data_IF_782582455920
#
_entry.id   IF_782582455920
#
_cell.length_a   1.000
_cell.length_b   1.000
_cell.length_c   1.000
_cell.angle_alpha   90.00
_cell.angle_beta   90.00
_cell.angle_gamma   90.00
#
_symmetry.space_group_name_H-M   'P 1'
#
loop_
_entity.id
_entity.type
_entity.pdbx_description
1 polymer ?
#
# COMPACT_ATOMS: atom_id res chain seq x y z
N UNK A 1 59.27 -4.97 49.96
CA UNK A 1 58.19 -4.68 50.34
C UNK A 1 57.82 -3.15 49.62
N UNK A 2 57.05 -3.30 48.57
CA UNK A 2 55.45 -2.69 47.90
C UNK A 2 55.68 -0.88 48.79
N UNK A 3 55.39 -0.09 48.03
CA UNK A 3 54.42 -0.20 46.38
C UNK A 3 55.13 0.94 45.57
N UNK A 4 55.36 0.84 44.12
CA UNK A 4 55.74 2.06 43.55
C UNK A 4 54.07 2.17 42.76
N UNK A 5 53.63 3.42 42.35
CA UNK A 5 52.29 4.02 42.30
C UNK A 5 52.55 4.55 40.62
N UNK A 6 52.27 3.93 39.47
CA UNK A 6 52.31 4.32 38.51
C UNK A 6 50.80 5.18 38.07
N UNK A 7 50.75 6.16 37.93
CA UNK A 7 49.86 6.96 37.31
C UNK A 7 49.71 7.01 35.83
N UNK A 8 48.91 6.19 35.41
CA UNK A 8 48.70 6.08 33.61
C UNK A 8 47.26 7.35 33.64
N UNK A 9 47.93 8.83 32.79
CA UNK A 9 47.11 9.21 32.28
C UNK A 9 46.15 8.90 31.35
N UNK A 10 45.22 8.53 31.10
CA UNK A 10 44.37 8.73 29.71
C UNK A 10 43.93 9.61 28.91
N UNK A 11 44.69 9.67 28.10
CA UNK A 11 43.95 11.10 27.23
C UNK A 11 42.80 10.55 26.53
N UNK A 12 41.49 11.15 26.74
CA UNK A 12 40.82 11.29 25.89
C UNK A 12 40.54 11.78 24.67
N UNK A 13 40.71 11.59 23.41
CA UNK A 13 40.21 11.72 22.41
C UNK A 13 39.01 11.95 22.08
N UNK A 14 38.35 12.99 22.34
CA UNK A 14 37.04 13.49 21.95
C UNK A 14 37.04 13.80 20.38
N UNK A 15 36.60 12.76 19.97
CA UNK A 15 36.72 13.31 18.13
C UNK A 15 35.31 13.58 18.16
N UNK A 16 35.51 14.86 17.51
CA UNK A 16 33.80 15.33 17.28
C UNK A 16 34.30 14.45 15.93
N UNK A 17 32.85 13.82 16.04
CA UNK A 17 32.28 12.79 15.09
C UNK A 17 31.65 14.07 14.11
N UNK A 18 32.05 14.30 12.79
CA UNK A 18 31.47 15.53 12.03
C UNK A 18 30.78 14.93 11.35
N UNK A 19 29.34 14.75 11.43
CA UNK A 19 28.06 14.46 10.72
C UNK A 19 28.58 14.56 9.01
N UNK A 20 28.62 13.63 8.39
CA UNK A 20 28.63 13.76 7.08
C UNK A 20 27.09 14.85 6.56
N UNK A 21 27.66 15.96 5.64
CA UNK A 21 26.10 16.61 5.56
C UNK A 21 24.87 15.89 4.74
N UNK A 22 24.04 16.10 5.35
CA UNK A 22 23.01 15.19 4.99
C UNK A 22 22.60 15.29 3.44
N UNK A 23 22.32 13.91 2.88
CA UNK A 23 22.13 13.79 1.88
C UNK A 23 21.14 14.24 1.30
N UNK A 24 21.36 15.17 0.37
CA UNK A 24 19.90 15.79 -0.48
C UNK A 24 19.48 14.75 -1.01
N UNK A 25 18.17 14.94 -0.53
CA UNK A 25 17.07 13.66 -0.98
C UNK A 25 16.60 14.66 -2.62
N UNK A 26 17.07 13.26 -3.43
CA UNK A 26 15.99 13.60 -4.90
C UNK A 26 14.95 14.31 -5.67
N UNK A 27 14.40 15.01 -6.69
CA UNK A 27 12.58 14.80 -6.69
C UNK A 27 12.52 13.96 -7.19
N UNK A 28 10.97 13.17 -7.12
CA UNK A 28 10.24 12.21 -7.38
C UNK A 28 10.14 12.09 -8.97
N UNK A 29 10.26 11.49 -9.71
CA UNK A 29 9.69 11.34 -11.44
C UNK A 29 8.90 12.68 -12.03
N UNK A 30 9.40 13.27 -12.90
CA UNK A 30 8.71 14.63 -13.48
C UNK A 30 6.99 14.17 -13.85
N UNK A 31 6.14 14.87 -13.93
CA UNK A 31 4.58 14.80 -14.20
C UNK A 31 4.72 14.41 -15.73
N UNK A 32 5.80 15.50 -16.54
CA UNK A 32 6.39 14.99 -18.04
C UNK A 32 6.62 14.21 -18.33
N UNK A 33 7.44 13.00 -17.31
CA UNK A 33 8.17 11.98 -17.84
C UNK A 33 6.72 10.86 -17.32
N UNK A 34 5.75 11.15 -16.88
CA UNK A 34 4.36 9.92 -16.25
C UNK A 34 3.99 10.29 -17.69
N UNK A 35 3.28 11.67 -17.93
CA UNK A 35 2.38 12.49 -19.34
C UNK A 35 3.05 11.69 -20.88
N UNK A 36 4.25 11.71 -20.91
CA UNK A 36 5.41 10.77 -22.43
C UNK A 36 4.91 9.25 -22.17
N UNK A 37 4.75 9.04 -21.04
CA UNK A 37 4.15 7.46 -21.24
C UNK A 37 2.96 6.75 -21.29
N UNK A 38 2.16 7.59 -21.46
CA UNK A 38 0.17 7.70 -22.02
C UNK A 38 0.00 7.32 -22.84
N UNK A 39 -0.78 6.11 -23.48
CA UNK A 39 -1.31 6.16 -24.58
C UNK A 39 -2.81 7.57 -24.94
N UNK A 40 -2.96 7.59 -26.02
CA UNK A 40 -3.96 8.16 -26.42
C UNK A 40 -5.73 7.68 -25.52
N UNK A 41 -5.55 8.85 -24.86
CA UNK A 41 -7.45 8.88 -24.23
C UNK A 41 -6.83 8.29 -22.40
N UNK A 42 -5.60 8.08 -22.02
CA UNK A 42 -5.22 8.27 -20.36
C UNK A 42 -4.84 8.57 -20.23
N UNK A 43 -5.45 9.21 -18.92
CA UNK A 43 -4.97 10.33 -17.89
C UNK A 43 -4.34 9.84 -16.77
N UNK A 44 -3.39 10.49 -15.98
CA UNK A 44 -3.14 10.54 -14.93
C UNK A 44 -4.42 10.54 -13.51
N UNK A 45 -4.78 9.88 -12.92
CA UNK A 45 -6.25 9.75 -11.88
C UNK A 45 -5.64 10.62 -10.54
N UNK A 46 -4.90 10.00 -10.23
CA UNK A 46 -3.97 10.22 -8.75
C UNK A 46 -2.45 10.07 -8.89
N UNK A 47 -1.68 10.13 -7.78
CA UNK A 47 -0.40 10.40 -7.52
C UNK A 47 -0.01 10.15 -6.63
N UNK A 48 0.68 9.86 -5.54
CA UNK A 48 1.37 10.09 -4.53
C UNK A 48 3.36 9.78 -5.14
N UNK A 49 3.64 10.87 -4.27
CA UNK A 49 5.27 10.17 -4.04
C UNK A 49 6.03 10.10 -2.12
N UNK A 50 6.79 9.34 -2.40
CA UNK A 50 7.29 9.16 -1.00
C UNK A 50 8.21 7.89 -0.70
N UNK A 51 9.04 7.68 0.01
CA UNK A 51 10.06 6.72 0.49
C UNK A 51 9.35 5.30 0.62
N UNK A 52 9.34 4.31 -0.08
CA UNK A 52 8.85 3.09 -0.09
C UNK A 52 9.55 2.10 0.04
N UNK A 53 11.00 2.58 -0.46
CA UNK A 53 12.01 1.31 -0.45
C UNK A 53 12.96 1.53 1.33
N UNK A 54 12.95 2.94 1.56
CA UNK A 54 13.47 3.14 2.65
C UNK A 54 14.73 3.92 2.64
N UNK A 55 15.26 4.11 1.04
CA UNK A 55 16.95 4.31 1.02
C UNK A 55 16.89 6.08 0.56
N UNK A 56 16.08 6.78 1.13
CA UNK A 56 15.61 7.95 1.30
C UNK A 56 15.57 9.19 0.36
N UNK A 57 15.42 8.52 -0.85
CA UNK A 57 14.90 9.10 -2.07
C UNK A 57 13.42 8.59 -2.47
N UNK A 58 12.70 10.12 -3.29
CA UNK A 58 10.97 9.84 -3.05
C UNK A 58 11.22 8.65 -4.27
N UNK A 59 10.10 7.84 -3.83
CA UNK A 59 9.67 6.97 -4.94
C UNK A 59 8.27 7.45 -5.32
N UNK A 60 7.82 6.85 -6.64
CA UNK A 60 6.46 7.30 -7.26
C UNK A 60 5.48 6.07 -7.22
N UNK A 61 3.99 6.25 -6.93
CA UNK A 61 3.08 5.63 -6.93
C UNK A 61 1.75 6.47 -8.10
N UNK A 62 1.12 5.77 -8.60
CA UNK A 62 0.38 6.74 -10.16
C UNK A 62 -1.08 5.89 -10.19
N UNK A 63 -1.94 6.03 -10.11
CA UNK A 63 -2.94 5.55 -11.51
C UNK A 63 -3.18 6.16 -12.43
N UNK A 64 -3.11 5.35 -13.46
CA UNK A 64 -3.79 5.26 -14.86
C UNK A 64 -4.79 4.93 -14.75
N UNK A 65 -5.58 5.94 -15.62
CA UNK A 65 -7.33 5.80 -15.82
C UNK A 65 -7.43 6.12 -17.54
N UNK A 66 -7.62 5.14 -18.25
CA UNK A 66 -8.43 4.85 -19.15
C UNK A 66 -9.75 4.90 -19.29
N UNK A 67 -10.39 4.61 -20.83
CA UNK A 67 -12.08 4.87 -20.88
C UNK A 67 -12.42 2.99 -20.34
N UNK A 68 -11.63 1.87 -20.60
CA UNK A 68 -11.89 1.26 -20.11
C UNK A 68 -10.86 0.07 -18.98
N UNK A 69 -10.13 0.53 -18.53
CA UNK A 69 -9.32 0.13 -17.27
C UNK A 69 -8.66 1.40 -16.61
N UNK A 70 -7.95 0.59 -15.51
CA UNK A 70 -7.52 1.36 -14.45
C UNK A 70 -6.42 0.74 -14.02
N UNK A 71 -5.04 1.40 -14.07
CA UNK A 71 -4.02 0.58 -13.76
C UNK A 71 -2.92 1.39 -12.73
N UNK A 72 -2.97 1.11 -11.47
CA UNK A 72 -2.02 1.28 -10.44
C UNK A 72 -0.24 1.12 -10.55
N UNK A 73 0.52 2.26 -10.45
CA UNK A 73 1.99 1.77 -11.55
C UNK A 73 2.50 1.81 -9.66
N UNK A 74 4.11 1.25 -9.51
CA UNK A 74 4.59 1.60 -8.62
C UNK A 74 6.45 1.82 -9.23
N UNK A 75 6.97 2.58 -9.18
CA UNK A 75 7.87 3.15 -10.04
C UNK A 75 9.11 3.78 -8.51
N UNK A 76 10.22 2.86 -8.33
CA UNK A 76 11.60 2.44 -7.15
C UNK A 76 11.78 3.22 -7.57
N UNK A 77 12.68 4.78 -6.93
CA UNK A 77 13.74 5.59 -7.41
C UNK A 77 15.33 4.23 -6.73
N UNK A 78 15.72 4.35 -7.66
CA UNK A 78 17.82 3.54 -7.37
C UNK A 78 18.43 4.68 -7.36
N UNK A 79 19.61 4.22 -6.65
CA UNK A 79 21.18 4.93 -7.07
C UNK A 79 22.38 3.89 -6.60
N UNK A 80 23.16 3.80 -6.98
CA UNK A 80 24.17 3.18 -7.61
C UNK A 80 25.41 4.00 -7.78
N UNK A 81 26.59 3.42 -7.82
CA UNK A 81 27.89 4.46 -7.57
C UNK A 81 28.21 4.98 -9.31
N UNK A 82 27.45 4.45 -10.36
CA UNK A 82 27.67 4.81 -11.81
C UNK A 82 26.22 4.87 -12.51
N UNK A 83 25.02 4.48 -11.81
CA UNK A 83 23.91 5.14 -12.55
C UNK A 83 22.49 6.02 -11.21
N UNK A 84 21.38 6.20 -11.96
CA UNK A 84 20.25 6.54 -11.37
C UNK A 84 19.42 6.26 -12.30
N UNK A 85 18.06 6.05 -11.72
CA UNK A 85 16.92 6.03 -11.83
C UNK A 85 15.94 6.18 -11.41
N UNK A 86 14.55 5.39 -11.58
CA UNK A 86 13.97 4.59 -12.01
C UNK A 86 13.19 3.86 -12.01
N UNK A 87 13.08 2.52 -11.64
CA UNK A 87 12.69 0.82 -11.52
C UNK A 87 11.22 0.52 -11.61
N UNK A 88 10.66 -0.02 -12.82
CA UNK A 88 8.96 -0.41 -12.27
C UNK A 88 8.82 -1.84 -10.85
N UNK A 89 8.11 -1.06 -10.03
CA UNK A 89 8.08 -2.31 -8.72
C UNK A 89 7.19 -2.79 -9.22
N UNK A 90 6.01 -2.56 -9.64
CA UNK A 90 5.18 -3.55 -9.58
C UNK A 90 3.83 -2.99 -10.33
N UNK A 91 2.96 -3.45 -10.93
CA UNK A 91 1.24 -3.09 -11.07
C UNK A 91 -0.37 -3.29 -10.72
N UNK A 92 -0.63 -2.80 -10.54
CA UNK A 92 -2.22 -3.70 -10.63
C UNK A 92 -3.20 -2.68 -10.94
N UNK A 93 -4.42 -3.97 -11.74
CA UNK A 93 -5.62 -3.81 -12.26
C UNK A 93 -6.30 -2.98 -11.12
N UNK A 94 -6.71 -1.89 -11.58
CA UNK A 94 -7.98 -1.21 -10.26
C UNK A 94 -9.84 -1.77 -10.87
N UNK A 95 -10.65 -1.56 -10.53
CA UNK A 95 -11.88 -2.12 -10.64
C UNK A 95 -12.39 -0.26 -11.98
N UNK A 96 -12.73 -0.63 -12.82
CA UNK A 96 -13.36 0.56 -14.06
C UNK A 96 -13.97 1.16 -13.39
N UNK A 97 -15.22 0.62 -12.59
CA UNK A 97 -16.48 0.97 -11.95
C UNK A 97 -16.63 2.45 -10.85
N UNK A 98 -15.59 2.96 -11.08
CA UNK A 98 -15.21 4.04 -10.26
C UNK A 98 -15.91 4.62 -9.69
N UNK A 99 -16.45 4.90 -8.11
CA UNK A 99 -17.09 5.86 -7.92
C UNK A 99 -16.17 6.97 -7.15
N UNK A 100 -15.38 7.52 -7.83
CA UNK A 100 -14.64 8.80 -7.79
C UNK A 100 -12.72 8.00 -7.90
N UNK A 101 -12.26 9.11 -7.55
CA UNK A 101 -10.74 8.86 -7.95
C UNK A 101 -10.09 8.26 -6.44
N UNK A 102 -9.06 7.09 -7.06
CA UNK A 102 -8.39 6.51 -5.71
C UNK A 102 -7.85 7.06 -5.03
N UNK A 103 -7.42 6.76 -3.44
CA UNK A 103 -6.70 7.99 -2.40
C UNK A 103 -5.94 7.13 -1.80
N UNK A 104 -4.42 7.88 -2.70
CA UNK A 104 -3.25 7.34 -2.28
C UNK A 104 -2.26 8.17 -1.71
N UNK A 105 -1.85 6.65 -0.61
CA UNK A 105 -0.62 7.44 0.43
C UNK A 105 0.31 6.47 0.78
N UNK A 106 1.46 7.46 1.49
CA UNK A 106 2.59 6.98 1.54
C UNK A 106 2.60 7.29 2.87
N UNK A 107 2.89 5.88 4.19
CA UNK A 107 3.41 5.69 5.55
C UNK A 107 3.90 5.24 6.31
N UNK A 108 5.19 5.55 6.43
CA UNK A 108 6.24 4.13 7.14
C UNK A 108 6.81 3.15 6.23
N UNK A 109 6.74 3.64 4.47
CA UNK A 109 7.06 2.69 3.70
C UNK A 109 6.06 2.12 2.90
N UNK A 110 4.68 2.00 3.53
CA UNK A 110 3.55 1.35 2.96
C UNK A 110 3.13 2.18 2.44
N UNK A 111 2.77 1.81 0.79
CA UNK A 111 1.68 2.50 -0.16
C UNK A 111 0.52 1.95 0.62
N UNK A 112 -0.76 2.96 0.75
CA UNK A 112 -2.02 2.65 1.25
C UNK A 112 -2.83 2.95 -0.13
N UNK A 113 -3.49 1.94 -0.54
CA UNK A 113 -4.63 2.76 -1.73
C UNK A 113 -6.18 2.39 -1.38
N UNK A 114 -6.94 3.26 -1.25
CA UNK A 114 -8.41 3.59 -1.28
C UNK A 114 -8.93 3.56 -2.05
N UNK A 115 -9.72 2.49 -2.43
CA UNK A 115 -11.17 2.32 -4.08
C UNK A 115 -11.88 2.09 -3.38
N UNK A 116 -13.06 3.27 -4.30
CA UNK A 116 -14.19 2.91 -4.02
C UNK A 116 -15.30 2.56 -5.57
N UNK A 117 -15.97 1.35 -5.62
CA UNK A 117 -16.38 1.17 -6.69
C UNK A 117 -17.80 0.75 -6.64
N UNK A 118 -18.71 0.60 -7.74
CA UNK A 118 -19.78 0.00 -7.84
C UNK A 118 -20.97 0.99 -8.32
N UNK A 119 -22.08 1.26 -7.13
CA UNK A 119 -23.15 1.95 -7.77
C UNK A 119 -24.10 2.40 -6.45
N UNK A 120 -25.21 1.54 -6.73
CA UNK A 120 -26.50 1.70 -5.10
C UNK A 120 -25.82 0.43 -3.99
N UNK A 121 -25.19 -0.19 -4.88
CA UNK A 121 -24.56 -1.45 -3.58
C UNK A 121 -22.45 -0.97 -4.16
N UNK A 122 -21.62 -0.50 -3.11
CA UNK A 122 -20.91 0.16 -3.17
C UNK A 122 -19.41 -1.12 -2.43
N UNK A 123 -18.27 -1.19 -3.55
CA UNK A 123 -17.15 -1.97 -2.58
C UNK A 123 -16.25 -1.07 -2.57
N UNK A 124 -15.81 -0.66 -1.37
CA UNK A 124 -14.84 0.01 -0.81
C UNK A 124 -13.50 -1.34 -0.29
N UNK A 125 -12.49 -0.86 -1.44
CA UNK A 125 -11.44 -1.48 -1.05
C UNK A 125 -10.20 -0.57 -0.35
N UNK A 126 -9.35 -1.66 0.69
CA UNK A 126 -8.23 -0.84 0.86
C UNK A 126 -6.85 -1.85 0.62
N UNK A 127 -6.19 -1.21 0.03
CA UNK A 127 -4.73 -2.44 -0.61
C UNK A 127 -3.97 -1.51 0.09
N UNK A 128 -3.08 -2.85 0.72
CA UNK A 128 -1.89 -2.72 1.07
C UNK A 128 -0.41 -2.78 0.79
N UNK A 129 0.40 -2.22 0.28
CA UNK A 129 1.72 -2.70 -0.14
C UNK A 129 3.08 -2.13 0.61
N UNK A 130 3.87 -3.38 0.20
CA UNK A 130 5.37 -2.50 0.89
C UNK A 130 6.17 -3.14 -0.01
N UNK A 131 7.75 -2.25 -0.63
CA UNK A 131 8.81 -3.16 -1.20
C UNK A 131 9.20 -4.30 -0.31
N UNK A 132 9.47 -5.05 -1.06
CA UNK A 132 9.75 -6.28 -0.29
C UNK A 132 11.71 -6.34 -1.42
N UNK A 133 12.56 -5.64 -0.47
CA UNK A 133 14.15 -5.63 -0.80
C UNK A 133 14.82 -6.69 -1.02
N UNK A 134 14.16 -7.85 -0.69
CA UNK A 134 14.84 -9.20 -0.59
C UNK A 134 15.04 -9.40 -2.27
N UNK A 135 13.74 -9.14 -3.29
CA UNK A 135 13.90 -9.11 -4.07
C UNK A 135 15.11 -7.78 -5.34
N UNK A 136 15.49 -8.97 -6.04
CA UNK A 136 16.60 -7.91 -7.08
C UNK A 136 16.13 -7.97 -8.22
N UNK A 137 15.04 -6.79 -9.12
CA UNK A 137 14.78 -5.51 -8.78
C UNK A 137 13.97 -5.99 -7.12
N UNK A 138 13.98 -5.00 -6.22
CA UNK A 138 12.84 -4.63 -5.31
C UNK A 138 11.27 -4.69 -6.06
N UNK A 139 10.23 -5.81 -5.31
CA UNK A 139 8.84 -5.56 -6.16
C UNK A 139 8.09 -5.34 -5.20
N UNK A 140 6.87 -4.82 -5.14
CA UNK A 140 6.02 -4.39 -4.66
C UNK A 140 5.10 -5.84 -4.03
N UNK A 141 4.95 -6.00 -2.88
CA UNK A 141 3.92 -7.12 -1.93
C UNK A 141 2.84 -6.25 -1.31
N UNK A 142 1.73 -7.00 -1.74
CA UNK A 142 0.45 -6.76 -1.13
C UNK A 142 0.83 -7.39 0.55
N UNK A 143 0.49 -6.54 1.40
CA UNK A 143 0.29 -7.00 3.27
C UNK A 143 -0.71 -6.91 3.67
N UNK A 144 -1.62 -6.28 3.39
CA UNK A 144 -3.19 -6.34 3.62
C UNK A 144 -4.13 -6.20 2.79
N UNK A 145 -5.41 -6.68 2.63
CA UNK A 145 -6.74 -6.04 1.61
C UNK A 145 -7.53 -6.09 3.08
N UNK A 146 -8.14 -4.75 2.93
CA UNK A 146 -9.31 -4.79 3.51
C UNK A 146 -10.31 -4.30 2.71
N UNK A 147 -11.82 -4.99 2.76
CA UNK A 147 -12.97 -4.89 1.77
C UNK A 147 -13.99 -4.86 2.34
N UNK A 148 -15.19 -3.92 1.97
CA UNK A 148 -16.08 -3.85 2.14
C UNK A 148 -17.31 -3.47 1.33
N UNK A 149 -18.02 -4.46 1.19
CA UNK A 149 -19.47 -4.30 0.33
C UNK A 149 -20.64 -3.70 0.66
N UNK A 150 -21.39 -2.66 0.58
CA UNK A 150 -22.21 -2.00 1.55
C UNK A 150 -23.37 -1.15 0.26
N UNK A 151 -24.58 -1.01 0.99
CA UNK A 151 -25.61 -0.07 0.31
C UNK A 151 -25.46 0.96 0.51
N UNK A 152 -25.48 1.80 -0.39
CA UNK A 152 -25.38 3.69 -0.56
C UNK A 152 -26.46 3.78 -0.39
N UNK A 153 -27.46 3.29 -0.75
CA UNK A 153 -29.13 4.06 0.08
C UNK A 153 -29.41 2.86 0.92
N UNK A 154 -28.82 2.52 2.12
CA UNK A 154 -29.37 1.37 2.99
C UNK A 154 -30.49 0.49 2.25
N UNK A 155 -30.31 -0.42 1.24
CA UNK A 155 -31.64 -0.91 0.88
C UNK A 155 -31.52 -2.57 1.16
N UNK A 156 -30.22 -2.68 1.71
CA UNK A 156 -29.66 -3.99 1.77
C UNK A 156 -28.70 -4.33 2.62
N UNK A 157 -28.57 -5.35 3.46
CA UNK A 157 -27.09 -6.16 3.85
C UNK A 157 -25.92 -5.88 3.17
N UNK A 158 -24.88 -5.87 3.84
CA UNK A 158 -23.20 -5.94 3.28
C UNK A 158 -22.77 -7.25 3.87
N UNK A 159 -21.11 -7.02 3.41
CA UNK A 159 -20.31 -7.78 4.46
C UNK A 159 -19.12 -6.98 3.99
N UNK A 160 -18.37 -7.57 5.19
CA UNK A 160 -16.70 -6.92 5.22
C UNK A 160 -15.61 -7.90 5.74
N UNK A 161 -14.40 -7.54 4.50
CA UNK A 161 -13.43 -8.61 5.46
C UNK A 161 -12.11 -7.82 5.58
N UNK A 162 -11.18 -8.64 6.70
CA UNK A 162 -10.01 -7.78 6.50
C UNK A 162 -8.91 -9.10 6.45
N UNK A 163 -8.11 -8.56 5.74
CA UNK A 163 -6.51 -10.30 5.67
C UNK A 163 -5.05 -9.46 5.77
N UNK A 164 -4.96 -10.01 6.68
CA UNK A 164 -3.39 -9.69 7.15
C UNK A 164 -2.76 -11.02 6.08
N UNK A 165 -2.02 -10.41 5.35
CA UNK A 165 -0.91 -11.56 4.16
C UNK A 165 0.16 -11.46 4.47
N UNK A 166 0.48 -11.23 5.76
CA UNK A 166 2.11 -11.07 6.72
C UNK A 166 2.22 -12.47 7.61
N UNK A 167 0.37 -12.07 8.03
CA UNK A 167 -0.19 -13.54 9.42
C UNK A 167 -0.94 -14.33 8.68
N UNK A 168 -1.83 -14.56 7.76
CA UNK A 168 -2.49 -15.01 7.18
C UNK A 168 -4.02 -14.80 7.46
N UNK A 169 -4.02 -14.19 8.77
CA UNK A 169 -5.34 -14.06 9.40
C UNK A 169 -6.07 -13.32 8.77
N UNK A 170 -7.68 -14.25 8.53
CA UNK A 170 -8.52 -13.18 8.02
C UNK A 170 -9.68 -13.12 8.99
N UNK A 171 -10.38 -12.11 8.94
CA UNK A 171 -11.41 -11.70 9.79
C UNK A 171 -12.61 -11.70 8.95
N UNK A 172 -13.91 -11.62 9.12
CA UNK A 172 -15.51 -11.34 7.69
C UNK A 172 -16.22 -11.48 8.76
N UNK A 173 -16.95 -10.29 8.49
CA UNK A 173 -17.93 -9.98 8.81
C UNK A 173 -19.39 -10.17 8.25
N UNK A 174 -21.04 -10.72 8.76
CA UNK A 174 -21.72 -9.91 7.91
C UNK A 174 -22.51 -8.56 8.51
N UNK A 175 -22.66 -7.94 7.49
CA UNK A 175 -23.28 -6.82 7.99
C UNK A 175 -24.91 -6.13 7.82
N UNK A 176 -25.61 -6.53 9.06
CA UNK A 176 -27.04 -6.52 9.24
C UNK A 176 -27.62 -4.99 8.80
N UNK A 177 -28.16 -4.45 7.79
CA UNK A 177 -28.81 -3.05 7.73
C UNK A 177 -30.34 -3.36 9.40
N UNK A 178 -29.63 -2.18 10.34
CA UNK A 178 -30.87 -1.82 11.02
C UNK A 178 -31.28 -0.44 10.85
N UNK A 179 -32.25 -0.25 11.71
CA UNK A 179 -32.63 1.11 11.53
C UNK A 179 -33.74 1.66 10.20
N UNK A 180 -34.19 2.81 9.86
CA UNK A 180 -34.67 2.99 8.60
C UNK A 180 -34.30 4.66 8.39
N UNK A 181 -34.26 4.86 7.28
CA UNK A 181 -34.00 6.59 6.75
C UNK A 181 -32.52 7.08 6.96
N UNK A 182 -32.49 8.09 7.99
CA UNK A 182 -32.16 9.19 8.36
C UNK A 182 -30.67 8.12 9.64
N UNK A 183 -31.40 7.14 10.60
CA UNK A 183 -30.43 6.43 11.53
C UNK A 183 -30.44 4.69 11.06
N UNK A 184 -30.39 4.98 9.94
CA UNK A 184 -30.19 3.90 8.97
C UNK A 184 -28.33 3.34 9.18
N UNK A 185 -28.24 2.35 9.86
CA UNK A 185 -26.99 1.87 9.67
C UNK A 185 -26.66 0.31 9.95
N UNK A 186 -25.47 0.03 9.86
CA UNK A 186 -24.79 -1.86 10.14
C UNK A 186 -24.30 -1.97 11.86
N UNK A 187 -25.00 -3.20 11.66
CA UNK A 187 -24.51 -3.82 12.81
C UNK A 187 -23.70 -5.26 12.46
N UNK A 188 -22.63 -5.23 12.64
CA UNK A 188 -21.77 -6.49 12.26
C UNK A 188 -22.05 -7.87 13.16
N UNK A 189 -22.11 -8.59 12.37
CA UNK A 189 -23.19 -10.07 12.85
C UNK A 189 -21.97 -10.88 12.33
N UNK A 190 -21.95 -12.57 12.74
CA UNK A 190 -21.60 -13.40 12.24
C UNK A 190 -20.12 -12.98 11.72
N UNK A 191 -19.05 -12.88 12.55
CA UNK A 191 -18.03 -12.67 12.35
C UNK A 191 -17.52 -13.83 12.37
N UNK A 192 -16.06 -14.35 11.35
CA UNK A 192 -15.98 -15.53 11.65
C UNK A 192 -14.36 -14.74 11.27
N UNK A 193 -13.10 -16.13 12.13
CA UNK A 193 -11.68 -15.70 11.79
C UNK A 193 -11.81 -16.88 11.01
N UNK A 194 -10.47 -16.67 9.86
CA UNK A 194 -9.72 -17.72 9.62
C UNK A 194 -8.87 -17.23 9.24
N UNK A 195 -7.42 -18.43 9.14
CA UNK A 195 -6.30 -18.10 8.58
C UNK A 195 -6.13 -18.85 7.36
N UNK A 196 -5.14 -18.17 6.63
CA UNK A 196 -4.98 -19.04 5.56
C UNK A 196 -3.19 -19.15 5.03
N UNK A 197 -2.43 -20.08 4.48
CA UNK A 197 -1.16 -19.75 4.37
C UNK A 197 -0.25 -18.98 3.67
N UNK A 198 0.66 -18.78 4.56
CA UNK A 198 1.30 -17.14 4.24
C UNK A 198 2.08 -17.36 3.16
N UNK A 199 1.62 -16.79 2.15
CA UNK A 199 2.80 -16.39 0.59
C UNK A 199 2.71 -15.18 0.03
N UNK A 200 3.77 -14.45 -0.01
CA UNK A 200 4.02 -13.83 -0.87
C UNK A 200 3.47 -13.67 -1.97
N UNK A 201 2.50 -12.60 -1.95
CA UNK A 201 1.60 -11.31 -3.16
C UNK A 201 2.10 -10.68 -3.68
N UNK A 202 2.60 -11.12 -4.61
CA UNK A 202 3.11 -9.27 -5.04
C UNK A 202 2.74 -8.56 -5.90
N UNK A 203 2.58 -7.45 -6.55
CA UNK A 203 1.41 -6.14 -6.97
C UNK A 203 0.38 -7.01 -7.85
N UNK A 204 1.18 -7.77 -8.80
CA UNK A 204 0.36 -7.86 -10.43
C UNK A 204 -0.25 -9.50 -10.18
N UNK A 205 -0.14 -9.96 -8.79
CA UNK A 205 -0.79 -11.37 -8.06
C UNK A 205 -1.87 -10.67 -7.45
N UNK A 206 -2.56 -9.33 -7.14
CA UNK A 206 -3.56 -9.44 -6.24
C UNK A 206 -4.39 -9.36 -6.44
N UNK A 207 -4.92 -10.14 -5.42
CA UNK A 207 -6.27 -10.88 -5.90
C UNK A 207 -7.89 -9.92 -5.84
N UNK A 208 -8.77 -10.30 -6.82
CA UNK A 208 -9.75 -9.50 -6.54
C UNK A 208 -10.52 -9.16 -5.26
N UNK A 209 -10.93 -7.92 -4.58
CA UNK A 209 -11.38 -7.91 -3.29
C UNK A 209 -12.86 -8.84 -2.92
N UNK A 210 -13.80 -8.59 -4.54
CA UNK A 210 -14.64 -8.66 -4.27
C UNK A 210 -15.17 -10.60 -4.42
N UNK A 211 -14.23 -11.24 -4.89
CA UNK A 211 -14.05 -12.76 -5.10
C UNK A 211 -13.36 -13.21 -3.56
N UNK A 212 -12.56 -12.53 -2.95
CA UNK A 212 -11.69 -12.83 -1.51
C UNK A 212 -12.95 -12.70 -0.44
N UNK A 213 -13.64 -11.49 -0.31
CA UNK A 213 -14.77 -11.27 0.39
C UNK A 213 -15.85 -12.31 0.80
N UNK A 214 -16.05 -12.47 -0.87
CA UNK A 214 -17.18 -13.57 -1.21
C UNK A 214 -16.88 -15.35 -0.44
N UNK A 215 -15.47 -15.52 -0.93
CA UNK A 215 -14.94 -16.94 -0.38
C UNK A 215 -14.75 -16.84 1.16
N UNK A 216 -14.12 -15.45 1.75
CA UNK A 216 -14.42 -15.22 3.16
C UNK A 216 -15.65 -15.64 3.92
N UNK A 217 -16.74 -14.85 3.53
CA UNK A 217 -18.03 -14.76 4.30
C UNK A 217 -18.87 -16.51 3.97
N UNK A 218 -18.53 -16.81 2.55
CA UNK A 218 -19.00 -18.53 2.72
C UNK A 218 -18.18 -19.48 3.08
N UNK A 219 -17.21 -19.35 3.34
CA UNK A 219 -15.86 -19.92 4.16
C UNK A 219 -17.21 -21.24 5.36
N UNK A 220 -17.32 -22.49 5.16
CA UNK A 220 -18.26 -23.05 6.26
C UNK A 220 -17.30 -23.81 7.05
#
# INVERSE_FOLDING_TARGET
MKRSLVLSATLLLSGAAHAAPPREARPPVSDQILQDGLELGDEIETRVDGDLNGDGDPDTAYVVASPDARTLHVLLSYRTEVDLGHDPAGSVKLAADRLGPADLSISKGVLVVKDLTGGTTALASTYRFRADKKQTPPRMQLIGLDTMLYSRTWAHDGSEMSWNLLTGDIVASELKLVGEGEDARYDKQFTRKAKRPVKAVYMEDTPDPEEELVRATKAK
#
